data_IF_387052700485
#
_entry.id   IF_387052700485
#
_cell.length_a   1.000
_cell.length_b   1.000
_cell.length_c   1.000
_cell.angle_alpha   90.00
_cell.angle_beta   90.00
_cell.angle_gamma   90.00
#
_symmetry.space_group_name_H-M   'P 1'
#
loop_
_entity.id
_entity.type
_entity.pdbx_description
1 polymer ?
#
# COMPACT_ATOMS: atom_id res chain seq x y z
N UNK A 1 18.67 17.98 -17.49
CA UNK A 1 17.93 18.91 -16.82
C UNK A 1 17.07 18.06 -16.44
N UNK A 2 16.93 17.20 -14.99
CA UNK A 2 16.23 16.35 -14.41
C UNK A 2 15.09 17.46 -14.01
N UNK A 3 13.77 18.06 -14.58
CA UNK A 3 12.79 19.21 -13.71
C UNK A 3 12.04 17.98 -14.09
N UNK A 4 11.14 17.75 -11.97
CA UNK A 4 9.79 17.12 -12.06
C UNK A 4 9.91 15.67 -11.54
N UNK A 5 9.84 15.27 -10.32
CA UNK A 5 8.53 14.14 -9.86
C UNK A 5 8.94 12.77 -10.61
N UNK A 6 10.46 12.05 -11.38
CA UNK A 6 10.34 10.83 -11.73
C UNK A 6 10.76 10.22 -10.71
N UNK A 7 9.61 9.06 -10.75
CA UNK A 7 10.05 7.89 -9.99
C UNK A 7 9.31 6.60 -10.22
N UNK A 8 8.87 5.60 -9.38
CA UNK A 8 8.19 4.55 -9.88
C UNK A 8 7.43 4.18 -8.18
N UNK A 9 6.16 3.25 -8.07
CA UNK A 9 5.84 2.47 -7.28
C UNK A 9 6.02 0.79 -7.68
N UNK A 10 5.78 0.00 -6.54
CA UNK A 10 5.31 -1.03 -6.32
C UNK A 10 5.32 -2.01 -5.40
N UNK A 11 4.15 -3.12 -5.43
CA UNK A 11 3.51 -4.16 -4.46
C UNK A 11 4.19 -5.25 -4.64
N UNK A 12 3.47 -6.11 -3.85
CA UNK A 12 3.86 -7.49 -3.48
C UNK A 12 2.69 -7.93 -2.55
N UNK A 13 1.79 -8.73 -3.44
CA UNK A 13 0.69 -9.64 -2.66
C UNK A 13 1.19 -11.20 -2.37
N UNK A 14 1.19 -11.86 -1.46
CA UNK A 14 1.09 -12.73 -0.71
C UNK A 14 0.38 -13.38 -0.09
N UNK A 15 -0.04 -14.71 -0.02
CA UNK A 15 -1.13 -15.56 0.55
C UNK A 15 -0.29 -15.79 2.19
N UNK A 16 -1.33 -16.85 2.92
CA UNK A 16 -0.94 -16.86 4.14
C UNK A 16 0.20 -17.56 4.72
N UNK A 17 0.80 -18.79 3.13
CA UNK A 17 1.72 -19.40 3.15
C UNK A 17 3.34 -18.55 3.05
N UNK A 18 2.78 -17.27 2.66
CA UNK A 18 3.56 -16.25 2.73
C UNK A 18 4.72 -16.82 1.18
N UNK A 19 3.94 -17.48 -0.13
CA UNK A 19 4.50 -17.35 -1.21
C UNK A 19 3.45 -16.23 -1.70
N UNK A 20 4.24 -16.03 -2.96
CA UNK A 20 3.89 -14.49 -3.39
C UNK A 20 3.17 -14.57 -5.10
N UNK A 21 1.84 -14.22 -4.49
CA UNK A 21 0.62 -14.79 -5.06
C UNK A 21 0.07 -13.69 -6.43
N UNK A 22 1.04 -12.57 -5.92
CA UNK A 22 0.86 -11.50 -7.41
C UNK A 22 1.88 -10.24 -7.32
N UNK A 23 2.99 -9.27 -7.99
CA UNK A 23 3.58 -8.10 -7.90
C UNK A 23 3.40 -7.24 -8.94
N UNK A 24 3.35 -5.81 -8.66
CA UNK A 24 3.41 -5.41 -10.08
C UNK A 24 4.24 -3.94 -9.56
N UNK A 25 4.70 -2.94 -10.85
CA UNK A 25 5.54 -2.10 -10.14
C UNK A 25 4.87 -1.41 -11.37
N UNK A 26 5.47 0.00 -11.23
CA UNK A 26 5.38 0.98 -12.49
C UNK A 26 5.99 1.81 -12.65
N UNK A 27 6.36 2.77 -13.47
CA UNK A 27 7.06 3.85 -13.40
C UNK A 27 6.33 5.26 -13.09
N UNK A 28 6.61 6.47 -12.17
CA UNK A 28 5.40 7.44 -12.48
C UNK A 28 6.18 8.50 -13.14
N UNK A 29 5.90 9.37 -13.52
CA UNK A 29 6.09 10.47 -14.49
C UNK A 29 5.11 11.55 -13.60
N UNK A 30 5.73 12.54 -12.57
CA UNK A 30 4.81 13.18 -11.75
C UNK A 30 4.35 13.06 -10.36
N UNK A 31 5.53 12.59 -9.57
CA UNK A 31 5.42 11.95 -8.12
C UNK A 31 5.68 14.07 -7.38
N UNK A 32 4.69 13.67 -6.24
CA UNK A 32 4.90 14.64 -5.17
C UNK A 32 5.94 14.56 -4.34
N UNK A 33 5.98 13.26 -4.00
CA UNK A 33 7.57 13.05 -3.34
C UNK A 33 7.00 11.48 -2.77
N UNK A 34 8.03 10.76 -2.40
CA UNK A 34 8.42 9.43 -1.89
C UNK A 34 7.02 9.50 -1.39
N UNK A 35 6.08 9.99 -0.29
CA UNK A 35 5.03 9.59 0.02
C UNK A 35 4.44 9.00 -1.05
N UNK A 36 4.20 10.15 -2.49
CA UNK A 36 2.63 9.60 -3.28
C UNK A 36 3.16 8.64 -3.95
N UNK A 37 4.71 7.98 -3.47
CA UNK A 37 5.16 6.83 -4.39
C UNK A 37 4.29 5.56 -3.92
N UNK A 38 4.93 5.72 -2.40
CA UNK A 38 4.14 4.37 -1.86
C UNK A 38 2.75 4.60 -1.21
N UNK A 39 2.03 5.75 -1.45
CA UNK A 39 0.60 5.46 -1.65
C UNK A 39 -0.02 4.98 -2.71
N UNK A 40 0.47 5.42 -3.84
CA UNK A 40 0.50 5.03 -5.53
C UNK A 40 0.62 3.41 -5.29
N UNK A 41 1.74 2.63 -4.82
CA UNK A 41 2.12 1.17 -4.90
C UNK A 41 0.41 0.59 -3.77
N UNK A 42 0.26 1.50 -2.98
CA UNK A 42 -0.21 0.93 -1.56
C UNK A 42 -2.09 1.01 -2.32
N UNK A 43 -2.33 1.86 -2.90
CA UNK A 43 -3.53 1.78 -3.70
C UNK A 43 -3.90 0.59 -5.04
N UNK A 44 -2.41 0.38 -5.59
CA UNK A 44 -2.34 -0.22 -6.71
C UNK A 44 -2.66 -1.63 -6.78
N UNK A 45 -1.96 -2.26 -5.57
CA UNK A 45 -1.83 -3.36 -4.91
C UNK A 45 -3.36 -4.08 -4.28
N UNK A 46 -3.86 -3.25 -3.82
CA UNK A 46 -5.44 -3.31 -3.29
C UNK A 46 -6.24 -3.03 -4.23
N UNK A 47 -6.43 -2.12 -5.24
CA UNK A 47 -7.57 -1.78 -6.12
C UNK A 47 -7.65 -3.03 -7.05
N UNK A 48 -6.19 -3.03 -7.51
CA UNK A 48 -5.82 -3.81 -8.96
C UNK A 48 -5.81 -5.80 -8.86
N UNK A 49 -5.08 -6.59 -7.72
CA UNK A 49 -5.16 -7.66 -7.60
C UNK A 49 -5.75 -8.27 -6.40
N UNK A 50 -6.26 -7.64 -5.86
CA UNK A 50 -6.74 -8.17 -4.21
C UNK A 50 -8.24 -7.70 -4.29
N UNK A 51 -8.80 -6.79 -4.82
CA UNK A 51 -10.51 -7.12 -5.21
C UNK A 51 -11.28 -7.72 -5.82
N UNK A 52 -10.38 -8.37 -6.78
CA UNK A 52 -10.91 -9.10 -8.12
C UNK A 52 -10.56 -10.76 -7.30
N UNK A 53 -9.37 -11.02 -6.50
CA UNK A 53 -9.35 -12.04 -6.24
C UNK A 53 -10.50 -12.71 -4.51
N UNK A 54 -11.22 -11.85 -4.49
CA UNK A 54 -12.11 -11.77 -3.16
C UNK A 54 -11.54 -11.94 -1.78
N UNK A 55 -10.38 -11.47 -1.75
CA UNK A 55 -9.35 -11.10 -0.41
C UNK A 55 -10.32 -10.51 0.58
N UNK A 56 -10.88 -11.07 2.16
CA UNK A 56 -11.65 -10.64 2.64
C UNK A 56 -10.94 -10.12 3.79
N UNK A 57 -9.33 -10.12 4.06
CA UNK A 57 -8.80 -9.59 4.87
C UNK A 57 -6.95 -8.98 4.46
N UNK A 58 -7.15 -8.65 4.65
CA UNK A 58 -5.50 -7.51 4.47
C UNK A 58 -4.56 -7.11 5.81
N UNK A 59 -3.83 -7.39 5.65
CA UNK A 59 -2.05 -7.19 6.42
C UNK A 59 -1.71 -5.85 5.24
N UNK A 60 -1.53 -4.84 5.44
CA UNK A 60 -1.01 -3.72 4.94
C UNK A 60 0.60 -3.44 5.31
N UNK A 61 1.67 -3.99 4.95
CA UNK A 61 2.77 -3.58 5.33
C UNK A 61 3.63 -2.54 4.60
N UNK A 62 4.08 -1.29 5.16
CA UNK A 62 4.98 -0.67 4.21
C UNK A 62 6.15 0.13 5.20
N UNK A 63 7.17 0.14 4.96
CA UNK A 63 8.39 0.71 5.57
C UNK A 63 8.08 2.77 5.66
N UNK A 64 7.17 2.93 5.38
CA UNK A 64 6.39 4.15 5.65
C UNK A 64 6.61 4.61 6.72
N UNK A 65 6.47 5.21 7.87
CA UNK A 65 5.69 6.37 8.68
C UNK A 65 4.60 6.84 8.59
N UNK A 66 4.89 7.49 7.26
CA UNK A 66 3.40 8.04 7.12
C UNK A 66 2.34 7.94 6.35
N UNK A 67 2.40 7.10 5.59
CA UNK A 67 1.42 5.71 4.95
C UNK A 67 0.54 5.34 6.24
N UNK A 68 1.20 4.66 6.70
CA UNK A 68 1.11 4.40 8.48
C UNK A 68 -0.07 4.91 8.76
N UNK A 69 0.53 6.55 8.83
CA UNK A 69 -0.04 7.37 9.18
C UNK A 69 -1.79 8.41 9.05
N UNK A 70 -0.79 8.32 7.49
CA UNK A 70 -2.37 8.62 6.67
C UNK A 70 -3.49 7.68 6.46
N UNK A 71 -3.10 6.57 6.34
CA UNK A 71 -4.62 5.56 6.16
C UNK A 71 -5.12 5.20 7.56
N UNK A 72 -4.58 5.31 8.69
CA UNK A 72 -5.10 5.29 10.26
C UNK A 72 -5.45 6.51 10.73
N UNK A 73 -5.42 7.32 10.42
CA UNK A 73 -5.28 8.83 11.28
C UNK A 73 -6.41 9.53 10.06
N UNK A 74 -6.61 10.62 10.22
CA UNK A 74 -7.54 11.22 9.30
C UNK A 74 -6.35 13.00 9.08
N UNK A 75 -5.16 12.85 9.58
CA UNK A 75 -4.25 13.96 9.74
C UNK A 75 -3.96 14.58 8.28
N UNK A 76 -4.19 13.97 7.21
CA UNK A 76 -3.96 14.38 5.88
C UNK A 76 -4.77 14.76 5.28
N UNK A 77 -6.23 14.32 5.41
CA UNK A 77 -7.64 14.70 5.09
C UNK A 77 -7.20 16.16 3.49
N UNK A 78 -6.89 17.01 4.45
CA UNK A 78 -6.38 18.67 3.46
C UNK A 78 -4.92 18.47 3.04
N UNK A 79 -4.42 17.35 3.30
CA UNK A 79 -2.76 17.42 2.35
C UNK A 79 -3.43 17.26 1.33
N UNK A 80 -2.20 17.82 0.26
CA UNK A 80 -2.08 17.54 -1.28
C UNK A 80 -2.38 15.83 -1.79
N UNK A 81 -1.83 14.95 -1.00
CA UNK A 81 -1.86 13.60 -0.88
C UNK A 81 -3.07 12.95 -0.53
N UNK A 82 -4.25 13.64 -0.08
CA UNK A 82 -5.20 13.60 0.88
C UNK A 82 -6.61 12.62 0.12
N UNK A 83 -6.35 12.68 -1.70
CA UNK A 83 -7.48 12.90 -2.49
C UNK A 83 -6.77 11.05 -2.78
N UNK A 84 -5.62 10.48 -2.72
CA UNK A 84 -4.65 8.81 -2.59
C UNK A 84 -5.41 8.50 -1.26
N UNK A 85 -5.45 9.25 -0.53
CA UNK A 85 -5.23 8.48 1.04
C UNK A 85 -6.37 8.07 1.01
N UNK A 86 -7.82 9.26 0.58
CA UNK A 86 -9.30 8.72 0.65
C UNK A 86 -9.57 7.92 0.01
N UNK A 87 -9.08 7.41 -1.50
CA UNK A 87 -9.22 6.33 -1.96
C UNK A 87 -8.36 5.45 -1.40
N UNK A 88 -7.44 4.92 -0.61
CA UNK A 88 -7.37 3.87 -0.32
C UNK A 88 -7.88 3.37 0.99
N UNK A 89 -8.06 4.58 1.93
CA UNK A 89 -9.49 3.92 2.45
C UNK A 89 -10.63 3.31 2.22
N UNK A 90 -11.04 4.49 1.56
CA UNK A 90 -12.65 3.72 0.26
C UNK A 90 -12.14 2.44 0.10
N UNK A 91 -11.31 1.88 -0.77
CA UNK A 91 -11.01 0.56 -1.54
C UNK A 91 -11.13 -0.33 0.20
N UNK A 92 -9.95 -0.31 1.22
CA UNK A 92 -9.87 -1.00 2.28
C UNK A 92 -11.37 -1.25 2.83
N UNK A 93 -12.13 -0.34 3.08
CA UNK A 93 -13.46 -0.21 3.83
C UNK A 93 -14.13 -1.26 2.62
N UNK A 94 -14.20 -0.67 1.57
CA UNK A 94 -15.31 -1.64 0.29
C UNK A 94 -14.44 -3.07 0.17
N UNK A 95 -13.55 -3.50 -0.11
CA UNK A 95 -12.98 -4.74 -0.16
C UNK A 95 -12.75 -5.80 0.96
N UNK A 96 -12.12 -5.12 2.27
CA UNK A 96 -11.94 -6.11 3.27
C UNK A 96 -12.63 -5.80 4.54
N UNK A 97 -13.17 -6.66 4.79
CA UNK A 97 -14.00 -7.36 6.14
C UNK A 97 -13.19 -6.95 7.36
N UNK A 98 -11.88 -7.02 7.69
CA UNK A 98 -10.89 -6.85 8.56
C UNK A 98 -9.54 -6.60 7.92
N UNK A 99 -9.03 -5.37 8.89
CA UNK A 99 -7.57 -5.05 7.73
C UNK A 99 -6.92 -4.70 8.92
N UNK A 100 -5.31 -4.86 8.93
CA UNK A 100 -4.31 -3.86 9.49
C UNK A 100 -3.26 -3.72 9.01
N UNK A 101 -2.56 -2.32 9.08
CA UNK A 101 -1.06 -1.78 9.04
C UNK A 101 -0.21 -2.25 9.79
N UNK A 102 1.19 -2.66 9.38
CA UNK A 102 2.03 -2.82 9.80
C UNK A 102 3.26 -1.96 9.53
N UNK A 103 3.92 -1.27 10.15
CA UNK A 103 5.37 -0.58 9.60
C UNK A 103 6.36 -1.61 9.87
N UNK A 104 7.35 -1.73 8.83
CA UNK A 104 8.60 -2.42 8.22
C UNK A 104 9.58 -1.62 9.66
N UNK A 105 10.67 -2.89 10.27
CA UNK A 105 11.33 -2.07 11.09
C UNK A 105 13.12 -2.57 10.51
N UNK A 106 12.78 -3.19 9.40
CA UNK A 106 13.75 -3.78 8.59
C UNK A 106 14.06 -3.09 7.06
N UNK A 107 14.96 -3.23 6.42
CA UNK A 107 15.79 -2.87 4.99
C UNK A 107 14.60 -3.65 3.86
N UNK A 108 12.80 -3.57 3.49
CA UNK A 108 12.83 -4.45 2.30
C UNK A 108 11.49 -3.09 1.80
N UNK A 109 11.30 -3.08 0.78
CA UNK A 109 10.56 -2.39 -0.18
C UNK A 109 9.12 -2.75 -1.15
N UNK A 110 8.63 -3.42 0.44
CA UNK A 110 6.87 -4.30 -0.65
C UNK A 110 5.96 -4.10 0.83
N UNK A 111 5.39 -3.76 -0.13
CA UNK A 111 4.21 -3.24 0.15
C UNK A 111 3.22 -4.90 0.30
N UNK A 112 3.06 -5.01 1.64
CA UNK A 112 2.08 -6.48 1.38
C UNK A 112 0.77 -6.58 1.63
N UNK A 113 -0.28 -7.31 1.15
CA UNK A 113 -1.58 -7.50 1.59
C UNK A 113 -1.56 -8.85 1.80
N UNK A 114 -1.77 -9.36 3.06
CA UNK A 114 -2.00 -10.97 3.53
C UNK A 114 -3.01 -10.94 4.23
N UNK A 115 -3.95 -12.25 4.09
CA UNK A 115 -5.04 -12.50 4.75
C UNK A 115 -5.02 -12.89 5.82
N UNK A 116 -3.66 -13.34 6.88
CA UNK A 116 -3.50 -13.79 8.09
C UNK A 116 -3.09 -12.94 9.36
N UNK A 117 -3.44 -12.86 10.84
CA UNK A 117 -2.99 -12.12 11.55
C UNK A 117 -1.37 -12.32 11.91
N UNK A 118 -0.53 -13.15 11.54
CA UNK A 118 0.73 -13.30 11.79
C UNK A 118 1.55 -12.98 10.18
N UNK A 119 2.25 -12.02 10.85
CA UNK A 119 3.29 -11.44 9.87
C UNK A 119 4.60 -12.55 9.64
N UNK A 120 4.36 -13.44 8.90
CA UNK A 120 4.94 -14.47 8.49
C UNK A 120 6.49 -13.95 8.69
N UNK A 121 6.94 -14.09 9.59
CA UNK A 121 8.59 -14.28 9.81
C UNK A 121 9.26 -15.07 8.99
N UNK A 122 10.27 -13.87 8.00
CA UNK A 122 11.54 -14.86 7.83
C UNK A 122 12.48 -14.85 8.73
#
# INVERSE_FOLDING_TARGET
>A
MACSGDGGWGYVIRDDACTVVSAGAGRCEYLLDALHAELLACLEGQSGDSGEKGISKVVIETNSILVKLAVVSNTFSLAATGGIIFEIKNVISTFFTSWSIWRMHWLRWDLRVSSDHRACKL
#
